data_IF_935856064531
#
_entry.id   IF_935856064531
#
_cell.length_a   1.000
_cell.length_b   1.000
_cell.length_c   1.000
_cell.angle_alpha   90.00
_cell.angle_beta   90.00
_cell.angle_gamma   90.00
#
_symmetry.space_group_name_H-M   'P 1'
#
loop_
_entity.id
_entity.type
_entity.pdbx_description
1 polymer ?
#
# COMPACT_ATOMS: atom_id res chain seq x y z
N UNK A 1 -1.03 4.50 -0.77
CA UNK A 1 -1.49 3.34 -0.02
C UNK A 1 -0.46 2.00 -0.87
N UNK A 2 -0.46 1.16 -0.19
CA UNK A 2 0.28 0.00 -1.16
C UNK A 2 -0.78 -1.03 -1.33
N UNK A 3 -0.71 -1.25 -2.56
CA UNK A 3 -1.57 -2.25 -3.73
C UNK A 3 -0.96 -3.28 -3.68
N UNK A 4 -1.13 -4.30 -3.80
CA UNK A 4 -0.17 -5.78 -3.74
C UNK A 4 -0.98 -7.15 -3.82
N UNK A 5 -1.01 -7.86 -4.82
CA UNK A 5 -1.81 -9.36 -4.21
C UNK A 5 -1.11 -9.91 -3.02
N UNK A 6 0.06 -9.14 -2.66
CA UNK A 6 1.03 -10.47 -1.32
C UNK A 6 1.06 -9.34 -0.46
N UNK A 7 0.17 -7.89 -0.04
CA UNK A 7 0.03 -7.20 0.86
C UNK A 7 -0.83 -6.79 1.44
N UNK A 8 -1.22 -6.81 2.54
CA UNK A 8 -2.62 -6.58 2.87
C UNK A 8 -3.30 -5.37 2.93
N UNK A 9 -4.13 -5.43 2.10
CA UNK A 9 -4.49 -3.41 1.52
C UNK A 9 -5.21 -2.99 2.57
N UNK A 10 -5.31 -1.87 3.01
CA UNK A 10 -5.71 -0.80 3.44
C UNK A 10 -6.64 -0.26 2.98
N UNK A 11 -7.85 -0.56 3.40
CA UNK A 11 -9.36 0.04 3.03
C UNK A 11 -9.62 1.37 2.68
N UNK A 12 -9.91 1.93 4.39
CA UNK A 12 -9.98 2.82 5.28
C UNK A 12 -9.50 3.17 6.32
N UNK A 13 -9.04 3.95 6.56
CA UNK A 13 -8.46 5.14 8.20
C UNK A 13 -9.70 5.97 9.14
N UNK A 14 -10.30 5.84 9.82
CA UNK A 14 -11.11 6.18 10.40
C UNK A 14 -10.49 6.79 11.84
N UNK A 15 -11.19 7.85 12.18
CA UNK A 15 -10.43 8.43 13.84
C UNK A 15 -11.66 8.99 14.27
N UNK A 16 -11.63 8.73 15.87
CA UNK A 16 -12.47 9.52 16.75
C UNK A 16 -11.46 10.48 17.92
N UNK A 17 -12.15 11.11 18.63
CA UNK A 17 -11.12 12.13 19.62
C UNK A 17 -10.40 10.63 20.02
N UNK A 18 -10.56 9.82 20.56
CA UNK A 18 -9.62 9.08 21.39
C UNK A 18 -8.68 8.21 20.52
N UNK A 19 -9.14 7.37 19.17
CA UNK A 19 -9.12 6.22 18.57
C UNK A 19 -9.07 6.34 17.24
N UNK A 20 -7.97 5.57 16.47
CA UNK A 20 -7.85 5.52 15.14
C UNK A 20 -8.23 4.01 15.04
N UNK A 21 -9.22 3.73 13.83
CA UNK A 21 -9.52 2.65 13.89
C UNK A 21 -8.99 2.20 11.73
N UNK A 22 -8.40 0.97 11.52
CA UNK A 22 -8.06 0.89 10.26
C UNK A 22 -8.64 -0.13 9.85
N UNK A 23 -9.17 -0.39 9.04
CA UNK A 23 -10.03 -1.16 8.01
C UNK A 23 -9.24 -1.62 6.97
N UNK A 24 -8.73 -3.12 7.45
CA UNK A 24 -8.09 -3.64 6.23
C UNK A 24 -8.20 -5.00 5.61
N UNK A 25 -7.89 -5.55 4.66
CA UNK A 25 -8.45 -6.70 4.24
C UNK A 25 -8.30 -7.95 4.90
N UNK A 26 -9.74 -8.71 4.84
CA UNK A 26 -9.82 -9.90 6.27
C UNK A 26 -8.81 -10.98 5.44
N UNK A 27 -7.97 -11.87 5.50
CA UNK A 27 -7.18 -12.78 5.26
C UNK A 27 -7.54 -14.39 6.12
N UNK A 28 -8.31 -15.28 5.43
CA UNK A 28 -9.08 -16.18 5.39
C UNK A 28 -8.33 -17.38 5.60
N UNK A 29 -7.47 -17.53 5.94
CA UNK A 29 -6.60 -18.59 6.11
C UNK A 29 -5.74 -18.99 6.89
N UNK A 30 -5.24 -18.19 7.90
CA UNK A 30 -4.54 -17.76 8.91
C UNK A 30 -2.79 -17.76 8.94
N UNK A 31 -2.35 -17.63 9.68
CA UNK A 31 -0.57 -17.53 9.93
C UNK A 31 -0.35 -18.56 9.33
N UNK A 32 0.75 -18.12 8.73
CA UNK A 32 1.85 -19.22 7.69
C UNK A 32 2.32 -20.07 8.71
N UNK A 33 2.87 -19.43 9.63
CA UNK A 33 3.64 -20.11 11.06
C UNK A 33 2.66 -21.25 11.70
N UNK A 34 1.29 -21.00 11.66
CA UNK A 34 0.20 -22.69 12.48
C UNK A 34 0.71 -23.33 11.12
N UNK A 35 0.30 -22.67 10.04
CA UNK A 35 0.67 -24.04 8.43
C UNK A 35 1.83 -24.70 9.24
N UNK A 36 3.20 -24.51 9.45
CA UNK A 36 3.92 -24.81 9.15
C UNK A 36 4.40 -25.47 10.96
N UNK A 37 3.87 -25.04 11.81
CA UNK A 37 3.64 -25.47 13.32
C UNK A 37 2.75 -26.51 13.50
N UNK A 38 1.27 -26.87 12.36
CA UNK A 38 1.23 -28.40 12.34
C UNK A 38 1.02 -29.06 11.42
N UNK A 39 1.52 -28.73 10.33
CA UNK A 39 1.85 -30.04 8.92
C UNK A 39 3.49 -30.25 8.87
N UNK A 40 4.59 -29.44 9.92
CA UNK A 40 6.02 -29.18 9.57
C UNK A 40 5.93 -28.83 8.62
N UNK A 41 7.62 -29.08 7.85
CA UNK A 41 8.23 -28.31 6.87
C UNK A 41 7.55 -28.33 5.38
N UNK A 42 7.68 -27.53 5.50
CA UNK A 42 7.19 -27.33 3.50
C UNK A 42 8.07 -27.97 2.53
N UNK A 43 7.49 -28.70 1.61
CA UNK A 43 8.16 -28.68 0.41
C UNK A 43 8.71 -28.05 -0.32
N UNK A 44 10.05 -28.39 -0.68
CA UNK A 44 10.97 -27.01 -1.75
C UNK A 44 10.34 -26.38 -2.49
N UNK A 45 9.36 -27.17 -3.50
CA UNK A 45 8.23 -26.55 -4.41
C UNK A 45 7.50 -25.25 -3.76
N UNK A 46 6.87 -25.71 -2.89
CA UNK A 46 5.81 -25.13 -1.93
C UNK A 46 6.30 -23.88 -1.08
N UNK A 47 7.48 -24.23 -0.79
CA UNK A 47 8.22 -23.13 0.35
C UNK A 47 9.21 -21.88 -1.07
N UNK A 48 9.33 -22.78 -1.91
CA UNK A 48 9.87 -21.71 -3.14
C UNK A 48 8.64 -20.94 -3.53
N UNK A 49 7.16 -21.46 -3.92
CA UNK A 49 6.11 -20.62 -4.39
C UNK A 49 5.83 -19.55 -3.72
N UNK A 50 5.84 -19.88 -2.04
CA UNK A 50 5.39 -19.00 -1.20
C UNK A 50 6.30 -17.89 -1.24
N UNK A 51 8.12 -18.09 -0.91
CA UNK A 51 8.74 -17.35 -1.69
C UNK A 51 9.04 -16.68 -2.37
N UNK A 52 8.46 -16.62 -3.26
CA UNK A 52 8.43 -15.77 -4.58
C UNK A 52 7.64 -14.91 -3.69
N UNK A 53 6.15 -14.98 -3.69
CA UNK A 53 5.32 -14.15 -3.08
C UNK A 53 5.88 -12.88 -2.35
N UNK A 54 6.13 -13.66 -1.53
CA UNK A 54 6.99 -12.51 -0.37
C UNK A 54 7.68 -12.44 -0.78
N UNK A 55 8.75 -12.34 -1.41
CA UNK A 55 9.86 -11.25 -2.45
C UNK A 55 9.18 -10.51 -3.33
N UNK A 56 8.24 -10.96 -4.08
CA UNK A 56 7.17 -9.98 -4.76
C UNK A 56 6.64 -8.54 -4.33
N UNK A 57 5.56 -8.72 -2.87
CA UNK A 57 5.23 -7.92 -2.09
C UNK A 57 6.16 -7.42 -1.15
N UNK A 58 7.58 -8.39 -0.86
CA UNK A 58 8.28 -7.06 -0.20
C UNK A 58 9.30 -5.98 -1.13
N UNK A 59 9.49 -6.51 -2.56
CA UNK A 59 9.75 -6.15 -3.15
C UNK A 59 9.05 -4.60 -3.78
N UNK A 60 7.92 -4.96 -3.81
CA UNK A 60 6.88 -3.41 -4.47
C UNK A 60 7.38 -2.72 -3.27
N UNK A 61 7.27 -2.89 -1.88
CA UNK A 61 6.96 -2.30 -0.82
C UNK A 61 8.35 -1.34 -0.64
N UNK A 62 9.90 -1.58 -0.89
CA UNK A 62 10.82 -1.07 -0.74
C UNK A 62 10.99 -0.27 -2.56
N UNK A 63 10.38 -1.17 -3.64
CA UNK A 63 10.07 0.55 -4.79
C UNK A 63 9.47 1.35 -4.45
N UNK A 64 8.52 1.65 -3.44
CA UNK A 64 7.80 3.03 -2.60
C UNK A 64 8.75 3.45 -1.81
N UNK A 65 9.54 2.81 -1.21
CA UNK A 65 10.54 3.04 -0.11
C UNK A 65 9.93 3.36 1.38
N UNK A 66 9.02 2.08 1.82
CA UNK A 66 8.74 1.52 2.41
C UNK A 66 9.56 0.11 2.64
N UNK A 67 10.34 0.10 4.45
CA UNK A 67 10.99 -0.89 4.50
C UNK A 67 9.77 -1.72 6.32
N UNK A 68 9.80 -3.03 6.20
CA UNK A 68 9.27 -3.39 7.35
C UNK A 68 9.24 -3.50 8.40
N UNK A 69 10.42 -3.95 8.25
CA UNK A 69 11.49 -4.52 9.83
C UNK A 69 10.94 -4.99 10.75
N UNK A 70 10.04 -5.80 10.49
CA UNK A 70 9.50 -6.74 11.35
C UNK A 70 8.65 -7.96 10.93
N UNK A 71 9.51 -8.76 9.69
CA UNK A 71 9.61 -9.55 8.63
C UNK A 71 9.01 -10.26 9.84
N UNK A 72 8.40 -11.19 9.86
CA UNK A 72 8.26 -12.55 10.69
C UNK A 72 6.90 -13.76 10.11
N UNK A 73 6.85 -14.75 10.77
CA UNK A 73 6.24 -15.77 10.31
C UNK A 73 4.92 -15.32 10.77
N UNK A 74 4.63 -14.62 11.72
CA UNK A 74 3.26 -14.53 12.38
C UNK A 74 2.40 -12.98 11.80
N UNK A 75 3.84 -12.50 10.82
CA UNK A 75 2.98 -11.27 10.07
C UNK A 75 3.26 -11.39 8.50
N UNK A 76 3.11 -13.29 8.21
CA UNK A 76 3.35 -13.60 6.73
C UNK A 76 1.74 -14.05 6.81
N UNK A 77 0.60 -13.92 6.49
CA UNK A 77 -0.75 -14.22 6.30
C UNK A 77 -0.75 -14.99 5.41
N UNK A 78 -1.54 -16.53 4.71
CA UNK A 78 -2.17 -17.28 3.93
C UNK A 78 -3.57 -17.16 3.52
N UNK A 79 -3.83 -17.07 2.64
CA UNK A 79 -5.32 -16.65 1.92
C UNK A 79 -5.84 -18.28 2.01
N UNK A 80 -7.44 -18.11 1.89
CA UNK A 80 -7.89 -19.59 1.79
C UNK A 80 -7.10 -20.41 -0.28
N UNK A 81 -6.67 -19.54 -0.74
CA UNK A 81 -5.90 -20.15 -2.45
C UNK A 81 -4.46 -20.64 -1.83
N UNK A 82 -3.62 -20.29 -0.98
CA UNK A 82 -2.97 -21.03 -0.56
C UNK A 82 -1.57 -19.58 -0.86
N UNK A 83 -1.84 -18.12 -1.21
CA UNK A 83 -1.27 -17.34 -1.00
C UNK A 83 -1.16 -16.25 -0.05
N UNK A 84 0.31 -15.99 -0.08
CA UNK A 84 1.03 -14.88 0.66
C UNK A 84 0.10 -13.64 1.47
N UNK A 85 0.08 -12.90 2.21
CA UNK A 85 -0.62 -11.60 2.37
C UNK A 85 0.34 -11.36 3.57
N UNK A 86 1.09 -10.01 3.31
CA UNK A 86 2.32 -9.75 4.33
C UNK A 86 1.46 -8.38 5.04
N UNK A 87 1.06 -8.57 6.55
CA UNK A 87 0.37 -7.91 7.08
C UNK A 87 1.39 -6.71 8.31
N UNK A 88 0.66 -6.25 9.46
CA UNK A 88 1.69 -5.48 10.36
C UNK A 88 3.06 -4.54 10.05
N UNK A 89 2.42 -3.53 9.15
CA UNK A 89 3.18 -2.36 9.02
C UNK A 89 3.52 -1.57 10.21
N UNK A 90 2.67 -1.90 11.26
CA UNK A 90 3.15 -0.94 12.46
C UNK A 90 4.48 -0.79 13.12
N UNK A 91 5.65 -1.54 12.54
CA UNK A 91 7.00 -0.98 13.03
C UNK A 91 7.40 -0.55 11.33
N UNK A 92 7.00 -0.54 10.38
CA UNK A 92 7.14 -0.02 9.12
C UNK A 92 8.16 1.50 9.35
N UNK A 93 9.21 1.73 8.43
CA UNK A 93 9.58 3.19 8.55
C UNK A 93 9.69 3.44 7.64
N UNK A 94 9.16 4.97 6.84
CA UNK A 94 8.94 5.79 5.45
C UNK A 94 10.34 6.56 5.46
N UNK A 95 10.91 6.95 4.34
CA UNK A 95 12.06 7.66 4.03
C UNK A 95 12.54 8.82 5.09
N UNK A 96 11.40 9.16 5.73
CA UNK A 96 11.39 10.47 6.83
C UNK A 96 12.33 10.06 8.16
N UNK A 97 12.17 8.48 8.23
CA UNK A 97 12.56 8.28 9.41
C UNK A 97 14.08 7.61 9.22
N UNK A 98 15.15 7.86 7.90
CA UNK A 98 16.18 7.94 7.71
C UNK A 98 16.87 8.75 8.51
N UNK A 99 18.09 8.78 8.80
CA UNK A 99 19.25 9.54 9.19
C UNK A 99 19.39 10.39 8.35
N UNK A 100 20.08 11.62 8.89
CA UNK A 100 21.14 12.67 7.71
C UNK A 100 21.80 11.91 7.01
N UNK A 101 23.05 10.27 7.22
CA UNK A 101 23.52 8.80 6.70
C UNK A 101 22.30 8.40 5.24
N UNK A 102 21.28 8.29 5.78
CA UNK A 102 20.04 7.57 4.52
C UNK A 102 19.98 5.93 5.77
N UNK A 103 19.94 6.05 6.82
CA UNK A 103 20.28 5.14 7.62
C UNK A 103 19.66 4.99 8.62
N UNK A 104 18.96 3.55 9.68
CA UNK A 104 18.14 3.48 10.06
C UNK A 104 18.64 3.46 11.52
N UNK A 105 17.91 4.04 12.24
CA UNK A 105 18.79 3.72 13.91
C UNK A 105 17.71 2.84 15.35
N UNK A 106 16.83 3.24 14.38
CA UNK A 106 15.50 2.52 15.75
C UNK A 106 15.70 1.09 15.64
N UNK A 107 15.96 0.07 16.94
CA UNK A 107 15.97 -1.48 16.90
C UNK A 107 14.47 -1.62 17.37
N UNK A 108 13.91 -2.16 16.27
CA UNK A 108 12.54 -3.37 16.97
C UNK A 108 12.55 -4.43 15.70
N UNK A 109 11.64 -5.37 16.48
CA UNK A 109 11.41 -6.70 16.13
C UNK A 109 11.69 -7.65 16.96
N UNK A 110 11.42 -9.07 16.69
CA UNK A 110 11.69 -10.09 17.14
C UNK A 110 13.32 -10.26 16.99
N UNK A 111 14.14 -11.25 18.10
CA UNK A 111 15.32 -11.85 18.63
C UNK A 111 15.81 -12.25 17.17
N UNK A 112 14.84 -13.36 17.13
CA UNK A 112 15.33 -14.56 15.98
C UNK A 112 14.92 -14.29 14.45
N UNK A 113 14.66 -12.92 14.00
CA UNK A 113 14.18 -12.63 12.83
C UNK A 113 15.19 -11.32 12.62
N UNK A 114 15.92 -10.37 13.21
CA UNK A 114 16.59 -9.87 13.50
C UNK A 114 17.86 -9.84 12.47
N UNK A 115 18.17 -8.92 11.63
CA UNK A 115 19.92 -8.94 11.12
C UNK A 115 20.78 -8.37 11.96
N UNK A 116 21.96 -8.94 11.82
CA UNK A 116 23.19 -8.74 12.78
C UNK A 116 23.64 -7.35 12.79
N UNK A 117 23.43 -6.76 11.95
CA UNK A 117 23.49 -5.05 12.08
C UNK A 117 22.35 -4.02 12.55
N UNK A 118 21.57 -4.94 12.67
CA UNK A 118 20.35 -3.94 13.17
C UNK A 118 20.92 -4.02 14.88
N UNK A 119 21.18 -5.47 15.08
CA UNK A 119 21.64 -5.37 16.79
C UNK A 119 22.55 -4.57 17.00
N UNK A 120 23.38 -4.00 16.51
CA UNK A 120 24.58 -3.36 16.78
C UNK A 120 24.22 -1.72 17.07
N UNK A 121 22.84 -1.30 16.43
CA UNK A 121 22.46 -0.30 16.67
C UNK A 121 24.07 1.00 16.23
N UNK A 122 24.26 0.95 15.04
CA UNK A 122 24.40 1.65 14.36
C UNK A 122 24.15 2.26 13.07
N UNK A 123 22.90 2.35 12.52
CA UNK A 123 22.60 2.76 11.32
C UNK A 123 22.30 1.68 10.77
N UNK A 124 21.31 0.82 9.86
CA UNK A 124 21.31 -0.31 9.33
C UNK A 124 20.39 0.28 7.62
N UNK A 125 20.68 -0.41 6.21
CA UNK A 125 19.91 -0.44 5.71
C UNK A 125 18.47 -1.47 5.59
N UNK A 126 17.58 -0.68 5.39
CA UNK A 126 16.14 -1.87 5.65
C UNK A 126 16.09 -2.71 4.79
N UNK A 127 16.54 -2.43 3.47
CA UNK A 127 16.34 -3.50 2.47
C UNK A 127 16.95 -4.59 2.61
N UNK A 128 18.19 -4.30 3.27
CA UNK A 128 19.42 -5.58 3.52
C UNK A 128 19.15 -6.59 4.66
N UNK A 129 18.08 -5.54 5.92
CA UNK A 129 17.10 -6.27 6.59
C UNK A 129 15.80 -7.16 6.58
N UNK A 130 15.31 -6.44 5.97
CA UNK A 130 14.19 -7.28 5.62
C UNK A 130 14.70 -8.51 4.57
N UNK A 131 15.55 -8.28 3.89
CA UNK A 131 16.34 -9.37 2.93
C UNK A 131 16.91 -10.71 3.93
N UNK A 132 17.37 -10.29 4.56
CA UNK A 132 17.55 -10.95 5.94
C UNK A 132 16.41 -12.19 6.89
N UNK A 133 15.59 -11.19 6.91
CA UNK A 133 14.40 -11.70 7.80
C UNK A 133 13.58 -12.61 6.72
N UNK A 134 13.16 -12.07 5.72
CA UNK A 134 13.31 -13.28 4.22
C UNK A 134 13.77 -14.86 4.20
N UNK A 135 15.16 -14.65 4.17
CA UNK A 135 16.20 -15.82 4.57
C UNK A 135 15.61 -16.48 6.12
N UNK A 136 15.32 -16.01 6.69
CA UNK A 136 15.33 -16.55 8.16
C UNK A 136 13.54 -17.53 7.85
N UNK A 137 12.58 -16.59 7.60
CA UNK A 137 11.35 -17.39 7.02
C UNK A 137 11.20 -17.91 5.84
N UNK A 138 11.91 -18.39 4.88
CA UNK A 138 12.40 -19.21 4.03
C UNK A 138 13.13 -20.55 4.64
N UNK A 139 13.85 -20.16 5.34
CA UNK A 139 14.66 -21.00 6.13
C UNK A 139 13.04 -21.64 7.18
N UNK A 140 12.83 -21.51 7.73
CA UNK A 140 11.62 -22.06 8.70
C UNK A 140 10.71 -22.89 7.66
N UNK A 141 10.20 -22.39 6.40
CA UNK A 141 9.62 -22.77 5.42
C UNK A 141 10.09 -24.17 5.00
N UNK A 142 11.21 -24.26 4.52
CA UNK A 142 11.56 -25.35 4.49
C UNK A 142 12.55 -26.50 5.61
N UNK A 143 12.63 -26.26 6.32
CA UNK A 143 13.46 -27.03 6.96
C UNK A 143 12.19 -27.10 8.70
N UNK A 144 11.49 -26.62 8.68
CA UNK A 144 10.61 -26.54 9.92
C UNK A 144 11.04 -26.04 11.47
N UNK A 145 12.47 -25.50 11.08
CA UNK A 145 12.47 -25.20 12.71
C UNK A 145 13.84 -23.35 12.28
N UNK A 146 13.88 -22.90 13.39
CA UNK A 146 14.65 -21.60 13.03
C UNK A 146 15.78 -22.01 13.06
N UNK A 147 16.72 -20.88 12.22
CA UNK A 147 18.30 -21.12 11.69
C UNK A 147 18.96 -20.52 13.05
N UNK A 148 18.91 -19.96 13.57
CA UNK A 148 19.49 -19.09 15.02
C UNK A 148 18.48 -19.17 16.24
N UNK A 149 18.59 -20.17 17.17
CA UNK A 149 17.96 -20.09 18.12
C UNK A 149 18.53 -20.64 19.40
N UNK A 150 18.27 -20.07 20.36
CA UNK A 150 18.70 -19.97 22.14
C UNK A 150 18.31 -19.31 23.34
N UNK A 151 18.31 -20.39 24.07
CA UNK A 151 17.33 -19.97 25.32
C UNK A 151 18.53 -18.53 25.96
N UNK A 152 19.56 -18.48 26.21
CA UNK A 152 20.74 -17.59 25.84
C UNK A 152 20.68 -16.79 24.81
N UNK A 153 20.27 -15.25 25.98
CA UNK A 153 20.00 -13.89 24.45
C UNK A 153 21.71 -14.11 23.91
N UNK A 154 22.67 -14.17 24.51
CA UNK A 154 24.17 -13.80 24.14
C UNK A 154 24.50 -14.50 23.37
N UNK A 155 24.52 -15.83 23.72
CA UNK A 155 24.74 -17.22 22.82
C UNK A 155 23.61 -17.01 21.27
N UNK A 156 22.32 -16.65 21.34
CA UNK A 156 21.92 -16.70 20.10
C UNK A 156 22.52 -15.76 19.48
N UNK A 157 22.79 -14.24 20.13
CA UNK A 157 23.71 -13.09 19.09
C UNK A 157 24.62 -14.11 18.77
N UNK A 158 25.61 -14.79 19.28
CA UNK A 158 26.73 -15.21 18.95
C UNK A 158 26.39 -15.92 17.47
N UNK A 159 25.31 -16.48 17.67
CA UNK A 159 24.70 -17.28 16.33
C UNK A 159 24.91 -16.85 15.02
N UNK A 160 23.79 -15.59 15.45
CA UNK A 160 23.08 -14.55 14.04
C UNK A 160 24.57 -13.94 13.69
N UNK A 161 25.56 -13.55 14.65
CA UNK A 161 26.30 -12.52 14.46
C UNK A 161 27.78 -13.51 13.15
N UNK A 162 27.88 -14.96 13.47
CA UNK A 162 28.46 -16.24 13.05
C UNK A 162 27.67 -16.28 11.75
N UNK A 163 26.47 -16.06 11.47
CA UNK A 163 25.79 -16.73 10.45
C UNK A 163 26.02 -18.16 10.11
N UNK A 164 26.32 -19.10 11.34
CA UNK A 164 26.38 -20.39 11.16
C UNK A 164 24.72 -21.21 11.23
N UNK A 165 23.76 -20.76 9.92
CA UNK A 165 22.99 -21.63 10.01
C UNK A 165 23.04 -22.99 9.28
N UNK A 166 22.80 -24.13 10.08
CA UNK A 166 22.94 -25.08 10.08
C UNK A 166 21.28 -25.57 8.45
N UNK A 167 22.34 -25.55 7.53
CA UNK A 167 21.71 -26.20 6.75
C UNK A 167 21.60 -27.45 5.91
N UNK A 168 20.44 -28.18 6.04
CA UNK A 168 20.56 -29.78 5.80
C UNK A 168 21.05 -29.96 4.32
N UNK A 169 21.62 -31.31 4.14
CA UNK A 169 22.12 -31.38 2.91
C UNK A 169 20.99 -32.80 2.05
N UNK A 170 20.11 -32.77 2.48
CA UNK A 170 18.83 -32.68 1.77
C UNK A 170 18.24 -31.84 0.99
N UNK A 171 18.39 -30.52 0.82
CA UNK A 171 18.02 -29.52 0.35
C UNK A 171 18.57 -29.59 -1.01
N UNK A 172 18.01 -29.18 -2.54
CA UNK A 172 18.74 -29.19 -2.93
C UNK A 172 19.72 -27.97 -3.18
N UNK A 173 21.07 -28.39 -4.19
CA UNK A 173 22.18 -27.28 -3.84
C UNK A 173 21.61 -25.73 -4.35
N UNK A 174 20.33 -25.51 -5.16
CA UNK A 174 20.03 -24.14 -5.42
C UNK A 174 19.53 -23.78 -4.24
N UNK A 175 18.77 -24.64 -3.32
CA UNK A 175 18.36 -23.68 -1.47
C UNK A 175 18.94 -23.98 -1.12
N UNK A 176 20.24 -24.38 -1.21
CA UNK A 176 21.14 -24.31 -0.20
C UNK A 176 21.97 -23.35 -0.34
N UNK A 177 22.33 -22.95 -1.48
CA UNK A 177 22.94 -21.41 -2.17
C UNK A 177 22.06 -19.99 -2.02
N UNK A 178 20.88 -19.92 -2.30
CA UNK A 178 19.94 -19.29 -2.20
C UNK A 178 20.07 -18.85 -0.35
N UNK A 179 19.62 -20.06 0.79
CA UNK A 179 19.55 -19.36 1.91
C UNK A 179 21.36 -19.15 2.54
N UNK A 180 21.87 -19.32 2.14
CA UNK A 180 23.27 -19.30 2.64
C UNK A 180 23.78 -17.29 1.96
N UNK A 181 23.24 -17.21 0.59
CA UNK A 181 23.56 -15.60 0.17
C UNK A 181 22.87 -14.98 0.63
N UNK A 182 21.51 -15.45 1.46
CA UNK A 182 20.76 -14.12 2.17
C UNK A 182 20.81 -14.19 3.09
N UNK A 183 21.66 -15.33 4.06
CA UNK A 183 21.76 -15.44 5.58
C UNK A 183 23.08 -14.99 5.70
N UNK A 184 23.60 -14.22 4.80
CA UNK A 184 25.33 -14.21 4.96
C UNK A 184 25.32 -12.49 5.83
N UNK A 185 25.90 -12.72 6.91
CA UNK A 185 25.87 -11.84 8.02
C UNK A 185 26.45 -10.59 7.89
N UNK A 186 27.24 -10.45 6.59
CA UNK A 186 28.32 -9.15 6.14
C UNK A 186 26.79 -8.09 5.29
N UNK A 187 26.29 -7.14 5.56
CA UNK A 187 25.28 -6.67 4.73
C UNK A 187 25.84 -6.25 3.45
N UNK A 188 27.08 -5.89 3.19
CA UNK A 188 27.79 -5.67 1.97
C UNK A 188 28.04 -7.16 1.03
N UNK A 189 28.13 -7.84 1.57
CA UNK A 189 28.18 -9.30 0.42
C UNK A 189 26.65 -9.88 0.63
N UNK A 190 25.90 -9.56 1.32
CA UNK A 190 24.25 -10.31 1.34
C UNK A 190 23.99 -9.44 -0.34
N UNK A 191 23.13 -11.20 -0.64
CA UNK A 191 22.76 -11.09 -1.88
C UNK A 191 21.26 -9.56 -1.56
N UNK A 192 21.06 -9.26 -2.86
CA UNK A 192 20.16 -7.71 -3.02
C UNK A 192 19.12 -8.69 -3.51
N UNK A 193 17.49 -7.47 -3.32
CA UNK A 193 16.70 -8.04 -3.87
C UNK A 193 16.56 -8.40 -5.36
N UNK A 194 17.55 -7.47 -6.44
CA UNK A 194 17.60 -7.85 -8.04
C UNK A 194 18.20 -9.07 -7.76
N UNK A 195 19.28 -9.49 -7.70
CA UNK A 195 20.03 -10.97 -6.97
C UNK A 195 19.21 -12.00 -6.70
N UNK A 196 18.34 -11.72 -5.65
CA UNK A 196 17.62 -12.87 -5.46
C UNK A 196 16.42 -13.32 -6.40
N UNK A 197 15.93 -12.49 -7.06
CA UNK A 197 14.93 -12.09 -8.17
C UNK A 197 15.73 -13.17 -9.12
N UNK A 198 16.86 -12.72 -10.08
CA UNK A 198 17.76 -13.56 -10.68
C UNK A 198 18.16 -14.86 -10.42
N UNK A 199 18.36 -15.45 -9.11
CA UNK A 199 18.83 -16.69 -9.12
C UNK A 199 18.10 -17.86 -9.47
N UNK A 200 18.53 -18.93 -9.91
CA UNK A 200 18.04 -19.92 -10.85
C UNK A 200 17.23 -21.27 -9.91
N UNK A 201 17.55 -20.49 -8.28
CA UNK A 201 16.68 -21.77 -7.61
C UNK A 201 15.13 -20.84 -7.32
N UNK A 202 15.27 -19.34 -7.51
CA UNK A 202 14.16 -18.67 -7.61
C UNK A 202 13.32 -18.51 -8.62
N UNK A 203 13.73 -18.57 -9.93
CA UNK A 203 13.32 -18.60 -11.45
C UNK A 203 12.41 -19.80 -11.76
N UNK A 204 12.85 -20.99 -10.83
CA UNK A 204 11.83 -22.47 -11.27
C UNK A 204 10.59 -21.81 -11.09
N UNK A 205 9.83 -21.84 -12.06
CA UNK A 205 8.47 -22.12 -12.42
C UNK A 205 8.04 -20.90 -11.26
N UNK A 206 8.76 -19.46 -11.70
CA UNK A 206 8.09 -18.29 -11.30
C UNK A 206 7.41 -17.98 -12.00
N UNK A 207 6.31 -17.54 -11.34
CA UNK A 207 4.99 -16.44 -12.27
C UNK A 207 5.00 -15.21 -11.59
N UNK A 208 5.32 -13.89 -11.77
CA UNK A 208 5.53 -12.82 -11.58
C UNK A 208 4.19 -12.29 -10.96
N UNK A 209 4.04 -12.08 -9.90
CA UNK A 209 2.46 -11.58 -9.48
C UNK A 209 2.41 -9.79 -9.74
N UNK A 210 2.19 -9.17 -10.31
CA UNK A 210 2.16 -8.05 -10.74
C UNK A 210 1.31 -6.78 -9.45
N UNK A 211 1.24 -5.64 -9.08
CA UNK A 211 0.50 -4.60 -8.43
C UNK A 211 -0.41 -4.81 -9.09
N UNK A 212 -2.00 -5.08 -8.49
CA UNK A 212 -3.44 -4.75 -8.70
C UNK A 212 -2.97 -3.33 -9.39
N UNK A 213 -3.96 -3.40 -10.73
CA UNK A 213 -3.89 -2.34 -11.70
C UNK A 213 -5.01 -1.70 -10.62
N UNK A 214 -5.71 -0.96 -10.12
CA UNK A 214 -6.64 -0.33 -9.47
C UNK A 214 -8.48 -0.89 -9.77
N UNK A 215 -8.92 -1.91 -10.91
CA UNK A 215 -9.58 -2.28 -11.44
C UNK A 215 -9.83 -3.92 -11.29
N UNK A 216 -9.36 -4.57 -10.12
CA UNK A 216 -9.46 -5.85 -10.21
C UNK A 216 -10.39 -6.53 -9.35
N UNK A 217 -11.17 -6.08 -8.47
CA UNK A 217 -11.41 -6.30 -7.11
C UNK A 217 -12.85 -6.23 -6.92
N UNK A 218 -13.43 -4.97 -7.64
CA UNK A 218 -14.79 -4.73 -7.57
C UNK A 218 -15.86 -5.95 -7.78
N UNK A 219 -15.56 -6.55 -8.53
CA UNK A 219 -16.11 -8.20 -9.15
C UNK A 219 -16.36 -9.19 -7.85
N UNK A 220 -15.72 -9.07 -6.99
CA UNK A 220 -15.63 -10.10 -5.89
C UNK A 220 -16.20 -10.08 -4.79
N UNK A 221 -16.48 -8.94 -4.47
CA UNK A 221 -17.32 -8.47 -2.75
C UNK A 221 -18.99 -8.65 -3.16
N UNK A 222 -19.54 -8.99 -4.23
CA UNK A 222 -20.42 -8.75 -4.57
C UNK A 222 -21.07 -10.30 -4.20
N UNK A 223 -20.67 -11.37 -4.26
CA UNK A 223 -20.37 -12.86 -4.41
C UNK A 223 -21.13 -13.64 -2.97
N UNK A 224 -20.54 -12.68 -1.87
CA UNK A 224 -20.56 -13.86 -0.76
C UNK A 224 -21.48 -13.15 0.63
N UNK A 225 -22.65 -12.46 0.34
CA UNK A 225 -23.47 -13.10 1.20
C UNK A 225 -25.02 -13.43 0.80
N UNK A 226 -25.27 -14.38 1.23
CA UNK A 226 -26.54 -15.33 1.25
C UNK A 226 -27.15 -15.29 2.96
N UNK A 227 -27.93 -13.65 2.97
CA UNK A 227 -28.70 -13.27 4.01
C UNK A 227 -30.17 -13.39 3.32
N UNK A 228 -31.15 -14.08 3.54
CA UNK A 228 -32.88 -13.88 3.20
C UNK A 228 -33.13 -12.80 3.68
N UNK A 229 -33.56 -12.00 2.73
CA UNK A 229 -34.54 -11.36 3.03
C UNK A 229 -35.48 -10.70 1.81
N UNK A 230 -36.83 -11.13 2.04
CA UNK A 230 -37.45 -11.74 0.97
C UNK A 230 -37.57 -10.39 -0.52
N UNK A 231 -38.25 -11.13 -1.44
CA UNK A 231 -38.37 -10.07 -3.05
C UNK A 231 -39.09 -9.19 -2.41
N UNK A 232 -38.92 -7.46 -3.04
CA UNK A 232 -39.34 -6.93 -3.93
C UNK A 232 -38.65 -6.97 -5.50
N UNK A 233 -39.49 -7.39 -6.42
CA UNK A 233 -39.18 -7.30 -8.15
C UNK A 233 -39.13 -6.47 -8.75
N UNK A 234 -37.79 -5.66 -9.24
CA UNK A 234 -37.35 -5.27 -10.10
C UNK A 234 -36.96 -5.42 -11.03
N UNK A 235 -36.41 -5.20 -12.64
CA UNK A 235 -36.13 -5.91 -13.93
C UNK A 235 -34.93 -5.52 -14.04
N UNK A 236 -34.06 -5.81 -14.84
CA UNK A 236 -32.29 -5.35 -14.74
C UNK A 236 -32.21 -4.66 -15.42
N UNK A 237 -31.77 -3.30 -14.57
CA UNK A 237 -31.54 -1.79 -15.04
C UNK A 237 -30.23 -1.63 -14.95
N UNK A 238 -29.32 -1.61 -16.15
CA UNK A 238 -27.96 -0.83 -16.45
C UNK A 238 -27.19 -0.10 -14.88
N UNK A 239 -27.02 -0.06 -14.05
CA UNK A 239 -26.54 0.49 -12.84
C UNK A 239 -25.04 0.59 -13.53
N UNK A 240 -25.54 2.14 -14.08
CA UNK A 240 -23.90 2.89 -14.66
C UNK A 240 -23.41 4.20 -13.42
N UNK A 241 -23.94 3.98 -11.87
CA UNK A 241 -23.48 4.77 -11.38
C UNK A 241 -23.04 4.41 -9.99
N UNK A 242 -22.04 4.50 -8.90
CA UNK A 242 -21.63 4.18 -7.69
C UNK A 242 -22.42 5.48 -6.60
N UNK A 243 -23.31 4.78 -5.51
CA UNK A 243 -23.80 5.10 -4.79
C UNK A 243 -22.93 5.30 -3.76
N UNK A 244 -22.85 6.67 -3.58
CA UNK A 244 -22.07 7.33 -2.02
C UNK A 244 -22.65 6.87 -0.92
N UNK A 245 -21.93 6.51 -0.06
CA UNK A 245 -22.45 6.15 1.43
C UNK A 245 -22.13 7.37 2.36
N UNK A 246 -22.46 7.54 3.17
CA UNK A 246 -22.58 8.30 4.87
C UNK A 246 -21.02 8.31 4.73
N UNK A 247 -20.49 7.54 4.95
CA UNK A 247 -19.11 7.25 5.26
C UNK A 247 -17.95 8.08 4.11
N UNK A 248 -18.55 7.60 2.99
CA UNK A 248 -17.51 8.42 1.86
C UNK A 248 -18.03 9.61 1.78
N UNK A 249 -19.08 10.23 1.85
CA UNK A 249 -19.63 11.69 2.37
C UNK A 249 -18.35 12.10 3.35
N UNK A 250 -18.37 11.88 4.70
CA UNK A 250 -17.83 12.20 5.58
C UNK A 250 -16.01 11.94 5.91
N UNK A 251 -15.31 11.14 4.63
CA UNK A 251 -14.15 10.89 4.45
C UNK A 251 -13.62 11.92 3.24
N UNK A 252 -14.72 12.95 2.99
CA UNK A 252 -14.53 13.40 2.03
C UNK A 252 -14.60 15.30 2.40
N UNK A 253 -14.59 15.03 3.59
CA UNK A 253 -14.32 16.44 4.72
C UNK A 253 -13.00 16.54 4.77
N UNK A 254 -12.47 17.66 4.04
CA UNK A 254 -11.32 18.69 4.58
C UNK A 254 -11.02 18.52 5.72
N UNK A 255 -11.10 18.62 6.94
CA UNK A 255 -11.07 18.35 8.18
C UNK A 255 -10.31 17.30 8.49
N UNK A 256 -10.89 16.39 7.65
CA UNK A 256 -10.36 14.36 7.97
C UNK A 256 -9.65 14.07 7.29
N UNK A 257 -9.01 15.32 5.99
CA UNK A 257 -8.39 14.92 5.25
C UNK A 257 -6.59 15.39 5.21
N UNK A 258 -5.94 14.24 5.87
CA UNK A 258 -4.76 13.84 6.58
C UNK A 258 -3.69 14.29 5.45
N UNK A 259 -4.36 13.95 3.90
CA UNK A 259 -2.87 14.22 3.00
C UNK A 259 -2.27 15.51 3.31
N UNK A 260 -2.90 16.54 3.36
CA UNK A 260 -1.63 17.89 4.11
C UNK A 260 -0.37 17.43 4.76
N UNK A 261 -0.61 16.59 5.39
CA UNK A 261 0.67 15.56 6.15
C UNK A 261 1.86 14.94 5.86
N UNK A 262 1.45 15.07 4.48
CA UNK A 262 2.27 13.60 3.45
C UNK A 262 2.90 13.73 2.81
N UNK A 263 2.73 14.87 2.25
CA UNK A 263 2.36 15.14 0.62
C UNK A 263 3.21 17.06 0.61
N UNK A 264 3.88 17.41 -0.53
CA UNK A 264 4.23 18.48 -0.69
C UNK A 264 3.82 19.68 -1.50
N UNK A 265 2.95 19.00 -2.18
CA UNK A 265 1.71 19.68 -2.87
C UNK A 265 0.73 19.68 -1.84
N UNK A 266 -0.29 20.94 -2.12
CA UNK A 266 -1.43 21.04 -1.00
C UNK A 266 -2.43 20.90 -1.78
N UNK A 267 -3.58 20.17 -1.07
CA UNK A 267 -4.88 19.20 -1.85
C UNK A 267 -5.52 19.90 -2.77
N UNK A 268 -5.81 21.47 -3.12
CA UNK A 268 -6.51 21.59 -4.13
C UNK A 268 -5.83 22.57 -5.08
N UNK A 269 -4.32 21.71 -5.31
CA UNK A 269 -3.23 21.63 -6.24
C UNK A 269 -3.63 20.67 -7.18
N UNK A 270 -4.44 19.47 -6.48
CA UNK A 270 -4.39 17.60 -6.77
C UNK A 270 -5.66 17.36 -7.46
N UNK A 271 -6.57 18.03 -6.50
CA UNK A 271 -7.99 17.66 -6.52
C UNK A 271 -9.24 18.59 -6.24
N UNK A 272 -9.97 18.22 -7.09
CA UNK A 272 -11.46 19.73 -6.88
C UNK A 272 -12.51 18.68 -7.10
N UNK A 273 -13.79 18.95 -5.76
CA UNK A 273 -14.77 18.54 -5.75
C UNK A 273 -15.79 19.52 -6.02
N UNK A 274 -17.19 19.23 -6.26
CA UNK A 274 -18.13 19.90 -6.78
C UNK A 274 -19.44 19.00 -6.45
N UNK A 275 -21.03 19.67 -6.04
CA UNK A 275 -22.16 18.95 -6.53
C UNK A 275 -22.28 19.37 -7.24
N UNK A 276 -23.62 18.18 -8.09
CA UNK A 276 -24.58 18.79 -9.08
C UNK A 276 -25.90 18.11 -9.42
N UNK A 277 -27.21 18.85 -9.90
CA UNK A 277 -27.98 17.79 -9.86
C UNK A 277 -28.51 17.51 -11.06
N UNK A 278 -27.64 17.53 -12.20
CA UNK A 278 -27.24 16.78 -13.33
C UNK A 278 -27.57 14.96 -13.38
N UNK A 279 -28.08 14.93 -14.10
CA UNK A 279 -27.76 13.03 -14.37
C UNK A 279 -26.31 12.61 -14.70
N UNK A 280 -25.70 11.84 -14.32
CA UNK A 280 -24.25 11.33 -14.06
C UNK A 280 -23.78 11.22 -15.73
N UNK A 281 -24.94 10.88 -16.47
CA UNK A 281 -24.90 10.71 -18.12
C UNK A 281 -24.50 11.93 -18.49
N UNK A 282 -25.24 13.32 -18.05
CA UNK A 282 -24.92 13.87 -18.58
C UNK A 282 -23.55 15.29 -17.96
N UNK A 283 -23.64 14.91 -17.02
CA UNK A 283 -22.28 15.27 -15.82
C UNK A 283 -20.90 14.50 -16.73
N UNK A 284 -20.70 13.55 -17.06
CA UNK A 284 -19.72 12.62 -17.94
C UNK A 284 -19.85 13.08 -19.50
N UNK A 285 -21.06 13.29 -19.98
CA UNK A 285 -20.97 13.98 -21.48
C UNK A 285 -20.04 15.66 -21.77
N UNK A 286 -20.56 16.10 -20.54
CA UNK A 286 -20.01 17.64 -20.77
C UNK A 286 -18.82 17.76 -20.24
N UNK A 287 -18.17 16.82 -19.15
CA UNK A 287 -16.99 16.86 -18.76
C UNK A 287 -16.01 16.33 -20.21
N UNK A 288 -16.68 15.18 -20.12
CA UNK A 288 -15.60 14.32 -22.07
C UNK A 288 -15.57 15.97 -23.02
N UNK A 289 -16.86 16.40 -23.54
CA UNK A 289 -16.88 17.77 -24.37
C UNK A 289 -16.21 19.02 -23.94
N UNK A 290 -15.52 19.32 -22.84
CA UNK A 290 -14.85 20.18 -22.36
C UNK A 290 -13.21 19.70 -22.13
N UNK A 291 -13.25 18.73 -22.28
CA UNK A 291 -11.65 18.19 -22.06
C UNK A 291 -10.90 17.77 -23.34
N UNK A 292 -12.32 17.42 -24.09
CA UNK A 292 -11.78 17.20 -25.60
C UNK A 292 -11.28 18.52 -26.86
N UNK A 293 -12.47 19.29 -26.29
CA UNK A 293 -12.41 20.76 -26.45
C UNK A 293 -10.67 21.69 -26.30
N UNK A 294 -10.53 20.92 -24.98
CA UNK A 294 -8.80 21.44 -24.81
C UNK A 294 -7.81 20.75 -25.28
N UNK A 295 -7.91 20.08 -26.23
CA UNK A 295 -7.13 19.04 -27.00
C UNK A 295 -6.83 17.72 -26.16
N UNK A 296 -7.71 17.64 -24.90
CA UNK A 296 -6.94 16.15 -24.54
C UNK A 296 -8.25 14.93 -24.99
N UNK A 297 -7.31 14.23 -24.60
CA UNK A 297 -8.22 12.33 -24.98
C UNK A 297 -8.65 12.21 -24.00
N UNK A 298 -9.66 11.79 -23.87
CA UNK A 298 -11.19 10.92 -23.05
C UNK A 298 -11.25 9.54 -23.09
N UNK A 299 -10.80 8.56 -21.89
CA UNK A 299 -11.61 7.63 -22.15
C UNK A 299 -12.43 7.19 -20.93
N UNK A 300 -13.27 6.92 -21.50
CA UNK A 300 -14.69 6.70 -20.39
C UNK A 300 -14.41 5.06 -20.31
N UNK A 301 -14.69 4.92 -18.75
CA UNK A 301 -14.18 3.22 -18.84
C UNK A 301 -15.39 3.34 -17.39
N UNK A 302 -16.74 2.65 -17.36
CA UNK A 302 -17.44 2.29 -16.26
C UNK A 302 -17.92 3.45 -16.16
N UNK A 303 -18.17 4.19 -14.71
CA UNK A 303 -17.96 4.97 -13.88
C UNK A 303 -17.38 6.16 -13.34
N UNK A 304 -16.14 6.09 -14.21
CA UNK A 304 -14.92 6.77 -13.93
C UNK A 304 -14.77 7.38 -15.81
N UNK A 305 -14.60 8.84 -16.03
CA UNK A 305 -13.65 8.97 -16.81
C UNK A 305 -12.54 9.38 -17.10
N UNK A 306 -11.33 9.07 -17.71
CA UNK A 306 -9.89 9.32 -17.79
C UNK A 306 -9.38 10.08 -18.83
N UNK A 307 -8.99 11.34 -18.61
CA UNK A 307 -8.64 12.52 -19.12
C UNK A 307 -6.96 12.17 -19.28
N UNK A 308 -6.10 11.73 -20.52
CA UNK A 308 -5.33 11.84 -21.16
C UNK A 308 -5.04 13.30 -22.24
N UNK A 309 -3.56 13.38 -21.76
CA UNK A 309 -2.63 14.80 -22.55
C UNK A 309 -1.23 14.51 -22.38
N UNK A 310 -0.64 14.89 -23.71
CA UNK A 310 0.46 15.02 -24.11
C UNK A 310 1.03 16.47 -23.87
N UNK A 311 1.44 17.34 -23.24
CA UNK A 311 1.49 18.46 -22.70
C UNK A 311 2.89 18.37 -23.76
N UNK A 312 3.06 19.00 -24.88
CA UNK A 312 3.68 19.41 -25.93
C UNK A 312 4.67 20.63 -25.19
N UNK A 313 5.79 20.41 -24.42
CA UNK A 313 6.22 21.37 -23.78
C UNK A 313 7.84 20.68 -24.27
N UNK A 314 8.68 21.60 -24.83
CA UNK A 314 10.06 21.26 -25.42
C UNK A 314 11.33 20.52 -24.23
N UNK A 315 11.43 19.56 -24.66
CA UNK A 315 12.24 18.51 -23.73
C UNK A 315 10.93 17.56 -22.61
N UNK A 316 10.58 16.62 -23.16
CA UNK A 316 9.72 15.67 -22.52
C UNK A 316 8.59 15.65 -22.21
N UNK A 317 7.64 15.08 -23.21
CA UNK A 317 6.24 15.32 -22.37
C UNK A 317 6.24 14.32 -21.81
N UNK A 318 6.00 14.94 -20.49
CA UNK A 318 5.61 14.26 -19.13
C UNK A 318 3.92 14.39 -19.32
N UNK A 319 3.34 12.80 -19.29
CA UNK A 319 1.85 12.34 -19.66
C UNK A 319 0.92 13.15 -18.11
N UNK A 320 -0.12 14.10 -18.85
CA UNK A 320 -0.93 14.51 -18.51
C UNK A 320 -2.28 13.39 -18.03
N UNK A 321 -2.51 12.97 -16.77
CA UNK A 321 -3.46 12.34 -16.29
C UNK A 321 -4.57 12.93 -15.34
N UNK A 322 -6.04 12.93 -15.47
CA UNK A 322 -6.68 13.21 -14.60
C UNK A 322 -8.32 12.20 -14.56
N UNK A 323 -8.19 11.55 -13.27
CA UNK A 323 -9.46 11.04 -13.45
C UNK A 323 -10.82 11.71 -12.55
N UNK A 324 -11.76 11.38 -13.66
CA UNK A 324 -13.31 11.72 -12.88
C UNK A 324 -13.88 10.97 -12.19
N UNK A 325 -14.69 10.74 -11.23
CA UNK A 325 -15.37 10.16 -10.70
C UNK A 325 -16.37 10.77 -10.31
N UNK A 326 -17.93 10.73 -10.60
CA UNK A 326 -19.42 10.78 -10.24
C UNK A 326 -20.02 9.42 -8.88
N UNK A 327 -20.17 10.51 -7.61
CA UNK A 327 -21.21 9.52 -7.11
C UNK A 327 -22.63 10.24 -7.04
N UNK A 328 -23.32 9.19 -6.75
CA UNK A 328 -24.79 9.43 -6.39
C UNK A 328 -24.92 9.42 -4.60
N UNK A 329 -25.41 10.97 -4.12
CA UNK A 329 -25.82 11.28 -2.94
C UNK A 329 -27.32 10.91 -3.03
N UNK A 330 -28.03 11.20 -4.15
CA UNK A 330 -29.61 11.11 -4.01
C UNK A 330 -29.99 11.00 -5.58
N UNK A 331 -31.63 11.12 -5.97
CA UNK A 331 -32.17 10.90 -6.88
C UNK A 331 -31.92 11.86 -7.54
N UNK A 332 -31.77 13.29 -7.06
CA UNK A 332 -31.44 14.68 -7.71
C UNK A 332 -29.86 15.20 -7.37
N UNK A 333 -29.41 14.66 -6.73
CA UNK A 333 -27.68 15.11 -6.39
C UNK A 333 -26.56 14.43 -6.30
N UNK A 334 -25.89 14.46 -6.82
CA UNK A 334 -24.14 13.85 -7.39
C UNK A 334 -23.08 14.94 -7.03
N UNK A 335 -21.94 14.04 -6.35
CA UNK A 335 -21.34 14.85 -5.82
C UNK A 335 -19.72 14.14 -7.23
N UNK A 336 -19.58 15.17 -7.81
CA UNK A 336 -18.31 14.93 -8.94
C UNK A 336 -16.80 14.86 -8.38
N UNK A 337 -16.17 14.12 -8.36
CA UNK A 337 -14.72 14.50 -7.91
C UNK A 337 -13.72 14.45 -9.17
N UNK A 338 -12.99 15.46 -9.47
CA UNK A 338 -11.59 15.42 -10.26
C UNK A 338 -10.35 15.50 -9.54
N UNK A 339 -9.27 14.36 -9.80
CA UNK A 339 -8.43 14.19 -9.29
C UNK A 339 -6.93 13.73 -10.16
N UNK A 340 -6.11 14.64 -10.03
CA UNK A 340 -4.45 14.94 -10.93
C UNK A 340 -4.01 13.98 -10.36
N UNK A 341 -3.57 12.92 -11.35
CA UNK A 341 -2.24 11.35 -10.52
C UNK A 341 -1.15 12.32 -11.43
N UNK A 342 -1.15 12.53 -12.42
CA UNK A 342 0.51 12.84 -13.02
C UNK A 342 0.00 14.29 -13.66
N UNK A 343 1.25 15.02 -13.94
CA UNK A 343 0.95 16.35 -15.12
C UNK A 343 1.31 18.21 -14.01
N UNK A 344 1.09 18.63 -15.61
CA UNK A 344 1.37 19.78 -14.68
C UNK A 344 0.28 20.88 -13.81
N UNK A 345 0.23 21.13 -13.13
CA UNK A 345 -0.36 21.80 -12.19
C UNK A 345 -1.57 22.72 -12.93
N UNK A 346 -0.89 23.82 -13.57
CA UNK A 346 -1.44 24.43 -14.25
C UNK A 346 -1.95 24.06 -15.31
N UNK A 347 -1.98 23.46 -16.14
CA UNK A 347 -2.75 22.80 -16.75
C UNK A 347 -4.49 22.01 -16.36
N UNK A 348 -4.06 21.53 -15.24
CA UNK A 348 -4.65 21.29 -14.70
C UNK A 348 -5.87 22.32 -14.02
N UNK A 349 -5.57 23.21 -13.39
CA UNK A 349 -6.26 24.37 -13.07
C UNK A 349 -7.00 24.95 -14.25
N UNK A 350 -6.54 25.09 -15.32
CA UNK A 350 -7.08 25.26 -16.65
C UNK A 350 -8.36 24.39 -16.47
N UNK A 351 -8.24 22.46 -16.59
CA UNK A 351 -9.28 22.09 -17.04
C UNK A 351 -9.90 22.25 -16.28
N UNK A 352 -9.95 22.63 -14.65
CA UNK A 352 -10.97 22.61 -14.12
C UNK A 352 -11.75 23.73 -13.86
N UNK A 353 -11.12 25.04 -14.13
CA UNK A 353 -12.04 26.08 -14.18
C UNK A 353 -12.97 25.80 -15.64
N UNK A 354 -12.67 25.38 -16.49
CA UNK A 354 -13.14 25.38 -17.74
C UNK A 354 -14.57 24.67 -17.56
N UNK A 355 -14.34 23.19 -16.89
CA UNK A 355 -15.29 22.34 -16.33
C UNK A 355 -16.00 23.41 -15.44
N UNK A 356 -15.98 23.85 -14.42
CA UNK A 356 -16.55 24.61 -13.66
C UNK A 356 -17.45 25.63 -14.13
N UNK A 357 -16.62 26.64 -14.88
CA UNK A 357 -17.56 27.50 -15.92
C UNK A 357 -18.95 27.07 -16.68
N UNK A 358 -18.68 25.62 -17.69
CA UNK A 358 -19.41 25.16 -18.64
C UNK A 358 -20.71 24.04 -17.42
N UNK A 359 -20.22 24.25 -16.60
CA UNK A 359 -21.22 23.54 -15.69
C UNK A 359 -21.88 24.56 -14.99
N UNK A 360 -21.67 25.90 -15.18
CA UNK A 360 -22.19 26.77 -14.52
C UNK A 360 -21.96 26.89 -12.58
N UNK A 361 -20.98 26.39 -12.50
CA UNK A 361 -20.96 26.36 -11.01
C UNK A 361 -20.28 27.52 -10.37
N UNK A 362 -20.77 28.31 -9.56
CA UNK A 362 -20.29 29.41 -8.67
C UNK A 362 -19.49 29.15 -8.06
N UNK A 363 -18.02 29.46 -8.46
CA UNK A 363 -16.94 29.34 -7.70
C UNK A 363 -17.16 28.72 -5.99
N UNK A 364 -16.19 26.81 -6.74
CA UNK A 364 -15.37 26.26 -5.62
C UNK A 364 -16.65 26.34 -3.85
N UNK A 365 -16.97 25.56 -3.65
CA UNK A 365 -16.92 25.53 -2.19
C UNK A 365 -15.46 24.82 -2.10
N UNK A 366 -14.77 25.97 -1.60
CA UNK A 366 -13.48 26.02 -0.50
C UNK A 366 -13.98 25.66 0.86
N UNK A 367 -14.16 24.43 1.36
CA UNK A 367 -14.11 24.30 2.99
C UNK A 367 -12.96 25.01 3.79
N UNK A 368 -12.36 26.27 3.05
CA UNK A 368 -11.80 27.12 4.12
C UNK A 368 -11.67 28.07 4.72
N UNK A 369 -12.97 28.61 4.67
CA UNK A 369 -13.32 29.95 4.97
C UNK A 369 -14.92 29.90 6.08
N UNK A 370 -15.13 29.07 6.73
CA UNK A 370 -15.61 29.00 8.14
C UNK A 370 -15.31 28.83 9.33
N UNK A 371 -13.70 29.07 9.91
CA UNK A 371 -13.54 28.79 10.53
C UNK A 371 -11.74 29.87 10.82
N UNK A 372 -12.18 31.66 10.74
CA UNK A 372 -11.45 32.22 11.38
C UNK A 372 -12.46 33.53 11.98
N UNK A 373 -11.63 34.27 13.28
CA UNK A 373 -12.32 35.18 13.64
C UNK A 373 -12.96 34.63 15.39
N UNK A 374 -12.35 34.55 16.27
CA UNK A 374 -12.76 34.32 18.09
C UNK A 374 -12.34 33.29 18.51
N UNK A 375 -10.80 33.27 18.75
CA UNK A 375 -10.41 31.99 20.20
C UNK A 375 -8.47 32.65 20.20
N UNK A 376 -8.66 33.11 21.60
CA UNK A 376 -7.67 33.92 22.03
C UNK A 376 -6.27 32.92 22.20
N UNK A 377 -5.23 33.46 21.56
CA UNK A 377 -3.87 33.19 21.49
C UNK A 377 -3.52 32.21 23.11
N UNK A 378 -3.26 31.41 22.84
CA UNK A 378 -2.72 30.24 23.92
C UNK A 378 -0.90 30.28 23.59
N UNK A 379 -0.24 30.72 25.11
CA UNK A 379 0.36 31.24 25.25
C UNK A 379 1.73 29.72 25.37
N UNK A 380 2.67 29.95 24.55
CA UNK A 380 4.11 28.95 24.62
C UNK A 380 4.53 28.92 25.40
N UNK A 381 4.13 27.99 26.79
CA UNK A 381 5.32 27.82 27.40
C UNK A 381 4.85 26.49 28.21
N UNK A 382 5.46 25.48 28.40
CA UNK A 382 5.26 23.84 29.10
C UNK A 382 4.61 22.73 28.56
N UNK A 383 5.56 22.45 27.97
CA UNK A 383 5.64 20.97 27.71
C UNK A 383 6.67 20.07 27.27
N UNK A 384 7.28 19.37 28.26
CA UNK A 384 8.59 18.56 28.71
C UNK A 384 8.37 17.58 27.65
N UNK A 385 9.51 17.39 26.84
CA UNK A 385 9.06 16.07 25.80
C UNK A 385 9.41 14.16 26.58
N UNK A 386 7.93 13.47 26.66
CA UNK A 386 8.38 12.60 27.25
C UNK A 386 8.81 11.14 26.92
N UNK A 387 10.05 11.06 26.93
CA UNK A 387 10.66 9.54 27.12
C UNK A 387 9.88 8.58 27.04
N UNK A 388 9.29 7.47 26.17
CA UNK A 388 9.16 6.31 26.18
C UNK A 388 9.96 4.77 26.13
N UNK A 389 10.36 4.57 27.19
CA UNK A 389 10.97 3.33 27.29
C UNK A 389 10.06 2.38 26.30
#
# INVERSE_FOLDING_TARGET
>A
MLAHPNVVRLHEVAASKTKIYMVLEFVNGGELFDRIAMKGKLSEREGRRLFQQLIDGVSYCHGKGVYHRDLKPENVLIDRKGNIKISDFGLCALPQHLGKDGLLHTTCGSPNYIAPEVLQNRGYDGSLSDIWSCGVILYIMLIGQLPFDDRNMVVLYQKIFKGDAKIPEWLSPGAQNIIKRILEPNPMKRINMAEIKQHEWFQKDYIHVGPYDDDDEDVRLGAILPVKQKQISEAPGDKSTRQMNAFQLIGMASSLDLSGFFEEEGVSQRKIRFTSALPPKDLFNKIEVTATQSGLHVQRVHSKLKITGNCNGANNPLPFLVCVEVFELGPSLHVVELRKSHGDPAVYRQLCDRISGDLGIDKIFRMEQLFDDNLPSFDSRGATPLVAL
#
